data_IF_787909621744
#
_entry.id   IF_787909621744
#
_cell.length_a   1.000
_cell.length_b   1.000
_cell.length_c   1.000
_cell.angle_alpha   90.00
_cell.angle_beta   90.00
_cell.angle_gamma   90.00
#
_symmetry.space_group_name_H-M   'P 1'
#
loop_
_entity.id
_entity.type
_entity.pdbx_description
1 polymer ?
#
# COMPACT_ATOMS: atom_id res chain seq x y z
N UNK A 1 16.07 9.58 -6.42
CA UNK A 1 17.01 9.22 -4.77
C UNK A 1 16.71 7.63 -4.76
N UNK A 2 17.59 7.23 -4.64
CA UNK A 2 17.46 5.32 -4.17
C UNK A 2 18.05 5.13 -2.92
N UNK A 3 16.88 4.54 -2.45
CA UNK A 3 16.91 3.54 -1.27
C UNK A 3 15.89 2.42 -0.97
N UNK A 4 16.31 1.43 0.07
CA UNK A 4 15.99 0.57 0.31
C UNK A 4 15.03 0.68 1.63
N UNK A 5 13.72 0.98 1.32
CA UNK A 5 12.90 1.38 2.58
C UNK A 5 12.10 0.00 3.52
N UNK A 6 13.03 -1.13 3.08
CA UNK A 6 12.78 -1.97 4.23
C UNK A 6 14.12 -1.43 5.15
N UNK A 7 15.18 -0.43 5.13
CA UNK A 7 15.99 -0.17 6.34
C UNK A 7 15.10 0.98 6.72
N UNK A 8 15.26 1.61 8.05
CA UNK A 8 14.78 2.44 8.49
C UNK A 8 15.91 3.99 8.02
N UNK A 9 16.65 3.44 8.41
CA UNK A 9 18.08 4.34 7.95
C UNK A 9 18.36 5.05 6.35
N UNK A 10 18.05 4.01 5.68
CA UNK A 10 17.45 4.69 4.15
C UNK A 10 16.26 5.20 3.81
N UNK A 11 15.21 4.77 4.64
CA UNK A 11 13.74 5.40 4.21
C UNK A 11 14.45 6.80 5.36
N UNK A 12 14.69 7.29 6.20
CA UNK A 12 15.07 8.27 6.72
C UNK A 12 15.80 9.27 5.91
N UNK A 13 16.90 8.62 5.29
CA UNK A 13 17.67 9.70 4.46
C UNK A 13 16.82 9.93 3.13
N UNK A 14 16.45 8.75 2.71
CA UNK A 14 15.21 9.30 1.51
C UNK A 14 14.36 10.12 1.32
N UNK A 15 13.31 10.50 2.47
CA UNK A 15 12.64 11.61 3.07
C UNK A 15 13.39 12.79 3.21
N UNK A 16 14.56 12.49 4.03
CA UNK A 16 15.21 14.08 3.94
C UNK A 16 15.49 14.59 2.67
N UNK A 17 16.28 13.76 2.04
CA UNK A 17 16.74 14.63 0.58
C UNK A 17 15.57 15.09 -0.19
N UNK A 18 14.22 14.32 -0.27
CA UNK A 18 13.09 14.66 -1.08
C UNK A 18 12.84 16.21 -0.23
N UNK A 19 12.54 16.21 1.51
CA UNK A 19 12.23 17.22 1.71
C UNK A 19 13.46 18.31 1.64
N UNK A 20 14.07 18.60 1.82
CA UNK A 20 15.62 19.59 1.59
C UNK A 20 14.96 19.89 -0.23
N UNK A 21 15.02 18.47 -0.88
CA UNK A 21 14.88 19.04 -2.56
C UNK A 21 13.86 19.97 -3.17
N UNK A 22 12.66 19.47 -2.39
CA UNK A 22 10.96 20.33 -2.52
C UNK A 22 10.60 21.09 -1.52
N UNK A 23 11.29 21.24 -0.55
CA UNK A 23 11.19 22.65 0.75
C UNK A 23 10.15 21.42 1.54
N UNK A 24 9.62 20.09 1.65
CA UNK A 24 9.32 19.65 2.70
C UNK A 24 8.31 18.81 1.75
N UNK A 25 7.84 17.77 2.33
CA UNK A 25 6.72 16.65 2.17
C UNK A 25 5.16 16.96 2.48
N UNK A 26 4.13 16.29 1.93
CA UNK A 26 2.87 16.59 2.20
C UNK A 26 1.75 15.39 1.76
N UNK A 27 2.45 14.71 1.16
CA UNK A 27 1.53 13.62 0.59
C UNK A 27 2.74 12.25 0.75
N UNK A 28 2.24 11.27 1.24
CA UNK A 28 3.40 10.14 1.62
C UNK A 28 2.20 8.50 0.85
N UNK A 29 3.03 8.24 0.13
CA UNK A 29 2.11 6.97 -0.87
C UNK A 29 3.19 5.69 -0.79
N UNK A 30 2.46 4.77 0.27
CA UNK A 30 3.69 3.86 0.64
C UNK A 30 2.97 2.49 -0.68
N UNK A 31 3.89 2.75 -1.30
CA UNK A 31 3.61 1.48 -2.87
C UNK A 31 4.34 0.32 -2.71
N UNK A 32 5.93 1.02 -2.28
CA UNK A 32 6.66 -0.38 -2.16
C UNK A 32 6.02 -1.65 -1.66
N UNK A 33 6.92 -2.41 -2.21
CA UNK A 33 5.99 -4.36 -2.43
C UNK A 33 6.39 -4.98 -2.80
N UNK A 34 6.49 -6.59 -2.74
CA UNK A 34 6.61 -7.26 -3.68
C UNK A 34 5.39 -8.80 -2.93
N UNK A 35 5.51 -9.24 -4.16
CA UNK A 35 4.30 -10.52 -3.73
C UNK A 35 5.32 -11.76 -4.32
N UNK A 36 5.79 -13.05 -3.41
CA UNK A 36 6.12 -14.43 -3.70
C UNK A 36 5.00 -15.29 -3.63
N UNK A 37 4.70 -15.97 -4.61
CA UNK A 37 4.20 -17.23 -4.62
C UNK A 37 4.51 -18.57 -3.71
N UNK A 38 4.21 -18.63 -2.60
CA UNK A 38 4.96 -19.92 -1.60
C UNK A 38 3.59 -20.50 -0.69
N UNK A 39 4.11 -21.93 -0.70
CA UNK A 39 3.21 -22.11 0.67
C UNK A 39 3.53 -22.24 1.88
N UNK A 40 3.13 -22.52 2.87
CA UNK A 40 4.25 -22.65 4.22
C UNK A 40 5.34 -23.37 4.41
N UNK A 41 4.69 -24.61 3.93
CA UNK A 41 5.81 -25.49 3.53
C UNK A 41 7.66 -25.09 3.02
N UNK A 42 7.21 -24.35 2.07
CA UNK A 42 8.53 -23.87 0.87
C UNK A 42 9.05 -22.48 1.82
N UNK A 43 8.24 -21.35 2.49
CA UNK A 43 8.24 -20.62 2.88
C UNK A 43 9.25 -20.51 4.05
N UNK A 44 10.46 -19.73 3.50
CA UNK A 44 11.84 -19.32 4.70
C UNK A 44 10.97 -18.10 5.44
N UNK A 45 12.10 -18.55 7.01
CA UNK A 45 11.76 -17.33 8.18
C UNK A 45 12.32 -16.25 7.11
N UNK A 46 13.21 -16.40 6.60
CA UNK A 46 14.23 -15.17 5.73
C UNK A 46 13.13 -14.22 4.90
N UNK A 47 12.42 -14.98 4.04
CA UNK A 47 11.29 -14.74 3.15
C UNK A 47 10.01 -13.85 3.83
N UNK A 48 9.92 -14.73 4.99
CA UNK A 48 8.71 -14.04 5.69
C UNK A 48 9.02 -12.68 6.44
N UNK A 49 10.14 -12.24 6.96
CA UNK A 49 10.88 -11.51 7.48
C UNK A 49 11.37 -10.25 6.43
N UNK A 50 11.54 -10.79 5.67
CA UNK A 50 11.66 -9.68 3.97
C UNK A 50 10.37 -9.29 3.76
N UNK A 51 9.37 -10.49 3.84
CA UNK A 51 8.10 -9.80 3.36
C UNK A 51 7.47 -8.89 4.06
N UNK A 52 7.64 -8.71 5.34
CA UNK A 52 7.41 -8.22 6.85
C UNK A 52 7.82 -6.69 6.18
N UNK A 53 9.39 -6.81 6.35
CA UNK A 53 10.10 -5.48 6.03
C UNK A 53 9.75 -4.29 5.34
N UNK A 54 10.05 -4.99 3.75
CA UNK A 54 8.93 -4.00 2.55
C UNK A 54 7.68 -4.05 2.68
N UNK A 55 7.09 -5.17 2.66
CA UNK A 55 5.17 -4.91 2.91
C UNK A 55 4.57 -4.00 3.32
N UNK A 56 5.30 -3.81 5.26
CA UNK A 56 4.57 -3.21 6.04
C UNK A 56 5.40 -2.77 6.95
N UNK A 57 6.89 -3.44 7.44
CA UNK A 57 7.69 -2.30 7.98
C UNK A 57 7.71 -0.60 7.39
N UNK A 58 8.12 -1.04 5.85
CA UNK A 58 8.76 -0.02 5.26
C UNK A 58 7.83 1.10 4.99
N UNK A 59 6.36 1.21 5.54
CA UNK A 59 5.14 1.58 5.43
C UNK A 59 5.33 2.38 6.94
N UNK A 60 5.64 1.97 7.95
CA UNK A 60 6.11 3.02 9.13
C UNK A 60 7.28 3.44 9.05
N UNK A 61 8.17 3.06 8.81
CA UNK A 61 9.48 3.56 8.35
C UNK A 61 9.31 5.10 7.47
N UNK A 62 9.03 4.97 6.27
CA UNK A 62 8.60 6.38 5.81
C UNK A 62 7.97 7.25 6.00
N UNK A 63 6.49 6.85 6.91
CA UNK A 63 5.53 7.59 7.87
C UNK A 63 6.29 8.46 9.19
N UNK A 64 6.92 7.53 9.68
CA UNK A 64 7.65 7.77 11.13
C UNK A 64 9.00 8.98 10.57
N UNK A 65 9.53 8.86 9.07
CA UNK A 65 10.77 9.75 8.94
C UNK A 65 9.84 10.92 8.13
N UNK A 66 8.66 11.42 7.93
CA UNK A 66 8.06 11.91 7.12
C UNK A 66 7.56 12.68 8.44
N UNK A 67 6.88 12.23 8.82
CA UNK A 67 6.12 13.56 10.07
C UNK A 67 6.70 14.63 10.67
N UNK A 68 8.46 14.82 10.68
CA UNK A 68 8.81 15.85 10.92
C UNK A 68 9.26 16.79 9.21
N UNK A 69 9.25 16.42 8.33
CA UNK A 69 8.73 17.09 7.34
C UNK A 69 7.52 17.46 6.61
N UNK A 70 6.85 16.72 6.79
CA UNK A 70 5.16 17.39 6.73
C UNK A 70 5.01 18.89 7.48
N UNK A 71 5.36 19.51 6.48
CA UNK A 71 5.47 20.93 6.98
C UNK A 71 4.51 21.52 7.92
N UNK A 72 4.72 22.45 8.77
CA UNK A 72 3.89 23.09 9.73
C UNK A 72 1.88 23.90 8.51
N UNK A 73 2.17 23.01 7.51
CA UNK A 73 1.26 23.44 6.16
C UNK A 73 -0.46 22.84 7.12
N UNK A 74 -1.48 23.23 6.74
CA UNK A 74 -2.65 22.66 7.17
C UNK A 74 -3.24 21.51 7.68
N UNK A 75 -2.50 20.61 6.45
CA UNK A 75 -2.90 18.88 6.09
C UNK A 75 -2.12 18.81 5.57
N UNK A 76 -2.05 17.09 5.91
CA UNK A 76 -1.12 16.12 5.51
C UNK A 76 -1.96 14.76 4.72
N UNK A 77 -1.73 13.43 3.79
CA UNK A 77 -2.30 12.63 3.83
C UNK A 77 -1.12 11.68 3.70
N UNK A 78 -1.67 10.33 4.34
CA UNK A 78 -0.98 9.32 3.60
C UNK A 78 -1.82 8.41 3.48
N UNK A 79 -1.10 7.74 2.04
CA UNK A 79 -2.20 6.65 1.27
C UNK A 79 -1.27 5.10 1.41
N UNK A 80 -1.76 4.20 1.66
CA UNK A 80 -1.44 2.77 2.13
C UNK A 80 -1.12 2.08 0.91
N UNK A 81 -1.14 1.34 0.00
CA UNK A 81 -1.46 0.14 -0.63
C UNK A 81 -1.42 -0.90 -0.08
N UNK A 82 -2.29 -1.55 -0.12
CA UNK A 82 -2.68 -2.36 0.33
C UNK A 82 -2.71 -4.21 -0.50
N UNK A 83 -3.89 -4.81 -0.10
CA UNK A 83 -4.04 -5.33 -1.25
C UNK A 83 -5.37 -5.89 -1.07
N UNK A 84 -6.14 -6.71 -1.93
CA UNK A 84 -6.91 -7.97 -2.19
C UNK A 84 -6.84 -8.85 -1.35
N UNK A 85 -5.95 -9.20 -0.92
CA UNK A 85 -5.37 -10.58 -0.08
C UNK A 85 -5.42 -10.10 1.41
N UNK A 86 -5.43 -9.03 1.71
CA UNK A 86 -5.66 -8.04 2.87
C UNK A 86 -6.93 -8.38 3.81
N UNK A 87 -7.52 -9.55 2.60
CA UNK A 87 -9.05 -9.04 2.57
C UNK A 87 -9.88 -10.39 3.02
N UNK A 88 -8.99 -11.20 1.75
CA UNK A 88 -9.58 -12.32 1.41
C UNK A 88 -8.80 -13.65 2.33
N UNK A 89 -7.20 -13.49 2.27
CA UNK A 89 -6.21 -14.29 2.34
C UNK A 89 -5.82 -15.06 1.22
N UNK A 90 -5.14 -15.87 1.07
CA UNK A 90 -4.93 -16.74 -0.18
C UNK A 90 -4.48 -18.29 0.39
N UNK A 91 -4.42 -18.97 -0.75
CA UNK A 91 -3.99 -20.39 -0.69
C UNK A 91 -2.40 -20.63 -0.44
N UNK A 92 -2.07 -19.55 -1.12
CA UNK A 92 -0.46 -19.35 -0.81
C UNK A 92 0.07 -17.86 -0.26
N UNK A 93 1.41 -17.41 -0.41
CA UNK A 93 1.35 -16.04 0.47
C UNK A 93 1.42 -15.71 1.74
N UNK A 94 1.10 -16.56 2.61
CA UNK A 94 0.75 -16.63 4.07
C UNK A 94 1.35 -14.77 4.24
N UNK A 95 2.94 -14.66 4.21
CA UNK A 95 3.92 -13.68 4.66
C UNK A 95 2.97 -12.14 3.83
N UNK A 96 2.98 -12.35 2.58
CA UNK A 96 2.34 -11.29 1.70
C UNK A 96 1.03 -11.07 2.47
N UNK A 97 0.02 -11.85 2.85
CA UNK A 97 -1.60 -11.20 2.87
C UNK A 97 -1.23 -10.86 4.59
N UNK A 98 -0.43 -11.70 5.62
CA UNK A 98 -0.42 -10.80 7.07
C UNK A 98 0.25 -9.80 6.90
N UNK A 99 1.64 -9.30 5.97
CA UNK A 99 1.83 -7.92 6.08
C UNK A 99 0.70 -6.98 5.58
N UNK A 100 -0.12 -7.48 4.43
CA UNK A 100 -1.02 -6.60 4.10
C UNK A 100 -2.51 -6.24 4.57
N UNK A 101 -2.66 -7.26 5.50
CA UNK A 101 -3.31 -7.11 6.12
C UNK A 101 -2.86 -6.08 7.32
N UNK A 102 -2.16 -6.29 7.73
CA UNK A 102 -1.11 -5.49 9.23
C UNK A 102 -1.27 -3.91 8.13
N UNK A 103 -0.82 -3.56 7.47
CA UNK A 103 -1.14 -2.13 6.90
C UNK A 103 -2.81 -1.51 7.16
N UNK A 104 -3.83 -2.65 7.10
CA UNK A 104 -5.32 -2.05 7.61
C UNK A 104 -4.79 -1.62 8.71
N UNK A 105 -4.50 -2.55 9.63
CA UNK A 105 -4.18 -2.01 11.02
C UNK A 105 -3.26 -0.36 11.40
N UNK A 106 -2.07 -0.77 10.50
CA UNK A 106 -1.42 0.35 10.85
C UNK A 106 -2.13 1.94 10.23
N UNK A 107 -3.09 1.69 9.04
CA UNK A 107 -3.83 3.16 9.25
C UNK A 107 -4.73 3.50 9.31
N UNK A 108 -5.33 2.11 10.19
CA UNK A 108 -6.35 2.74 11.68
C UNK A 108 -5.62 3.35 13.29
N UNK A 109 -4.29 2.99 12.60
CA UNK A 109 -3.39 3.23 14.60
C UNK A 109 -2.93 5.12 14.07
N UNK A 110 -2.44 4.86 12.57
CA UNK A 110 -2.26 6.45 12.31
C UNK A 110 -2.96 7.25 12.00
N UNK A 111 -4.07 7.01 11.59
CA UNK A 111 -5.18 8.21 11.56
C UNK A 111 -5.94 8.69 12.73
N UNK A 112 -5.83 7.89 14.11
CA UNK A 112 -6.69 7.74 15.14
C UNK A 112 -5.09 9.01 15.63
N UNK A 113 -4.13 8.59 15.61
CA UNK A 113 -2.53 9.13 16.02
C UNK A 113 -2.35 10.78 15.64
N UNK A 114 -2.67 10.76 14.51
CA UNK A 114 -1.97 12.01 13.52
C UNK A 114 -3.57 12.80 13.21
N UNK A 115 -4.57 12.77 13.24
CA UNK A 115 -5.77 13.70 13.16
C UNK A 115 -5.48 14.30 14.02
N UNK A 116 -6.11 15.74 13.67
CA UNK A 116 -6.59 16.03 13.05
C UNK A 116 -5.95 16.83 11.68
N UNK A 117 -4.56 16.32 11.87
CA UNK A 117 -3.76 17.21 10.52
C UNK A 117 -3.66 16.55 9.35
N UNK A 118 -3.51 14.80 9.93
CA UNK A 118 -3.16 14.13 8.82
C UNK A 118 -4.37 13.24 8.09
N UNK A 119 -4.34 12.91 7.61
CA UNK A 119 -5.63 11.50 7.18
C UNK A 119 -4.85 10.36 6.76
N UNK A 120 -5.21 9.34 7.40
CA UNK A 120 -4.26 8.09 6.78
C UNK A 120 -5.04 7.16 6.41
N UNK A 121 -5.18 6.76 5.02
CA UNK A 121 -6.62 5.59 4.32
C UNK A 121 -5.73 4.60 3.90
N UNK A 122 -6.12 2.93 3.30
CA UNK A 122 -5.69 2.57 2.66
C UNK A 122 -6.57 1.91 1.30
N UNK A 123 -5.65 1.92 -0.13
CA UNK A 123 -5.94 1.72 -1.11
C UNK A 123 -5.96 -0.25 -1.29
N UNK A 124 -6.78 -0.94 -1.57
CA UNK A 124 -7.20 -2.31 -1.81
C UNK A 124 -7.37 -2.63 -3.17
N UNK A 125 -5.86 -2.66 -3.91
CA UNK A 125 -6.58 -3.05 -5.83
C UNK A 125 -6.96 -4.10 -5.21
N UNK A 126 -7.85 -4.66 -6.55
CA UNK A 126 -7.70 -5.96 -7.08
C UNK A 126 -6.64 -6.21 -8.14
N UNK A 127 -7.03 -7.33 -8.88
CA UNK A 127 -5.88 -7.84 -10.24
C UNK A 127 -5.82 -6.66 -10.98
N UNK A 128 -4.74 -5.58 -11.40
CA UNK A 128 -4.43 -4.90 -11.83
C UNK A 128 -3.18 -5.44 -13.14
N UNK A 129 -3.81 -4.62 -14.16
CA UNK A 129 -2.22 -4.82 -15.60
C UNK A 129 -0.93 -4.64 -14.97
N UNK A 130 -0.04 -4.96 -14.07
CA UNK A 130 1.27 -4.96 -13.86
C UNK A 130 1.95 -5.96 -14.08
N UNK A 131 3.39 -5.89 -14.04
CA UNK A 131 4.51 -6.72 -14.49
C UNK A 131 4.09 -7.76 -13.09
N UNK A 132 4.09 -7.42 -11.47
CA UNK A 132 3.43 -8.41 -10.60
C UNK A 132 2.77 -9.17 -10.70
N UNK A 133 1.35 -9.11 -11.77
CA UNK A 133 0.72 -9.96 -11.71
C UNK A 133 0.65 -10.60 -13.28
N UNK A 134 1.55 -10.02 -14.16
CA UNK A 134 1.53 -10.60 -15.78
C UNK A 134 1.76 -11.93 -15.60
N UNK A 135 2.51 -12.92 -14.79
CA UNK A 135 2.34 -14.47 -14.90
C UNK A 135 1.12 -15.12 -14.53
N UNK A 136 0.71 -14.92 -13.92
CA UNK A 136 -1.27 -15.06 -12.66
C UNK A 136 -1.87 -14.66 -13.83
N UNK A 137 -1.96 -13.35 -15.01
CA UNK A 137 -2.53 -12.88 -16.07
C UNK A 137 -2.87 -14.16 -17.03
N UNK A 138 -1.44 -14.43 -17.36
CA UNK A 138 -0.99 -15.15 -18.73
C UNK A 138 -1.66 -16.36 -18.39
N UNK A 139 -1.29 -16.85 -17.32
CA UNK A 139 -2.28 -18.50 -16.99
C UNK A 139 -3.57 -18.32 -16.68
N UNK A 140 -3.72 -17.43 -16.13
CA UNK A 140 -4.98 -17.57 -15.74
C UNK A 140 -6.34 -16.35 -15.88
N UNK A 141 -5.77 -15.85 -16.59
CA UNK A 141 -6.72 -14.70 -17.08
C UNK A 141 -8.01 -14.31 -17.30
N UNK A 142 -8.33 -15.58 -18.11
CA UNK A 142 -9.85 -15.58 -18.39
C UNK A 142 -10.55 -15.82 -16.99
N UNK A 143 -10.16 -17.08 -16.13
CA UNK A 143 -10.87 -17.47 -14.76
C UNK A 143 -10.91 -16.16 -13.92
N UNK A 144 -9.64 -15.47 -13.69
CA UNK A 144 -9.70 -13.94 -13.47
C UNK A 144 -10.68 -13.25 -13.58
N UNK A 145 -10.86 -13.11 -14.89
CA UNK A 145 -12.03 -11.91 -15.06
C UNK A 145 -13.06 -12.66 -15.03
N UNK A 146 -13.57 -13.76 -15.34
CA UNK A 146 -14.90 -14.54 -15.09
C UNK A 146 -15.42 -13.91 -13.39
N UNK A 147 -14.67 -14.20 -12.60
CA UNK A 147 -14.73 -13.93 -10.76
C UNK A 147 -15.04 -12.44 -10.93
N UNK A 148 -14.39 -11.31 -11.62
CA UNK A 148 -14.44 -9.86 -11.43
C UNK A 148 -15.77 -9.66 -11.93
N UNK A 149 -17.05 -9.21 -10.89
CA UNK A 149 -18.19 -8.49 -11.62
C UNK A 149 -17.99 -7.82 -13.32
N UNK A 150 -16.95 -6.41 -13.16
CA UNK A 150 -16.76 -6.04 -14.41
C UNK A 150 -16.26 -6.35 -15.11
N UNK A 151 -15.69 -7.84 -15.58
CA UNK A 151 -15.23 -8.56 -16.21
C UNK A 151 -14.02 -8.49 -17.07
N UNK A 152 -13.23 -7.42 -16.53
CA UNK A 152 -11.68 -6.97 -16.51
C UNK A 152 -10.96 -6.54 -15.38
N UNK A 153 -9.59 -6.65 -15.50
CA UNK A 153 -8.87 -6.02 -14.50
C UNK A 153 -8.60 -4.72 -14.49
N UNK A 154 -8.25 -3.74 -13.40
CA UNK A 154 -7.54 -2.79 -13.52
C UNK A 154 -6.69 -1.77 -14.97
N UNK A 155 -6.37 -0.96 -15.12
CA UNK A 155 -5.33 -0.77 -15.49
C UNK A 155 -4.21 0.36 -13.81
N UNK A 156 -3.64 0.19 -14.36
CA UNK A 156 -2.48 0.91 -12.75
C UNK A 156 -3.28 2.65 -12.89
N UNK A 157 -3.41 3.21 -14.07
CA UNK A 157 -4.05 4.71 -14.45
C UNK A 157 -5.34 4.62 -12.93
N UNK A 158 -6.36 3.08 -12.80
CA UNK A 158 -7.40 3.61 -12.38
C UNK A 158 -7.42 3.86 -10.83
N UNK A 159 -6.09 3.02 -10.64
CA UNK A 159 -5.78 2.73 -9.10
C UNK A 159 -5.02 4.40 -8.91
N UNK A 160 -3.94 4.58 -9.29
CA UNK A 160 -3.72 5.96 -9.35
C UNK A 160 -4.42 7.45 -9.11
N UNK A 161 -5.69 7.39 -9.85
CA UNK A 161 -7.17 7.87 -9.54
C UNK A 161 -7.72 7.75 -8.53
N UNK A 162 -7.61 6.42 -7.96
CA UNK A 162 -8.00 6.55 -6.50
C UNK A 162 -7.27 7.29 -5.21
N UNK A 163 -5.75 7.10 -5.46
CA UNK A 163 -4.63 7.32 -5.05
C UNK A 163 -4.40 8.97 -5.07
N UNK A 164 -4.86 9.41 -6.14
CA UNK A 164 -4.69 11.06 -6.06
C UNK A 164 -5.64 12.09 -5.68
N UNK A 165 -6.56 10.90 -5.49
CA UNK A 165 -8.07 11.42 -4.69
C UNK A 165 -8.48 11.60 -3.13
N UNK A 166 -7.45 10.83 -2.79
CA UNK A 166 -7.50 10.17 -1.30
C UNK A 166 -6.16 11.17 -0.91
N UNK A 167 -5.21 12.02 -1.98
CA UNK A 167 -4.26 12.86 -1.51
C UNK A 167 -4.78 14.17 -1.76
N UNK A 168 -5.79 14.54 -2.19
CA UNK A 168 -6.18 15.59 -2.38
C UNK A 168 -7.20 16.41 -1.07
N UNK A 169 -7.20 17.94 -1.65
CA UNK A 169 -8.19 18.29 0.19
C UNK A 169 -9.55 17.81 -0.35
N UNK A 170 -10.34 17.14 -1.05
CA UNK A 170 -11.68 16.62 -1.48
C UNK A 170 -12.02 15.66 -0.64
N UNK A 171 -10.59 14.70 -0.06
CA UNK A 171 -10.74 13.44 0.84
C UNK A 171 -10.56 14.18 2.29
N UNK A 172 -10.58 15.44 2.64
CA UNK A 172 -9.97 15.87 3.90
C UNK A 172 -10.84 15.09 5.33
N UNK A 173 -12.36 14.40 4.76
CA UNK A 173 -13.22 14.25 5.98
C UNK A 173 -12.59 12.19 6.15
N UNK A 174 -12.05 11.77 4.99
CA UNK A 174 -12.12 10.22 5.17
C UNK A 174 -10.26 9.79 6.15
N UNK A 175 -10.69 9.48 6.73
CA UNK A 175 -9.59 8.85 7.57
C UNK A 175 -9.49 7.34 8.21
N UNK A 176 -8.73 6.56 8.17
CA UNK A 176 -8.83 5.19 8.81
C UNK A 176 -9.58 4.25 7.82
N UNK A 177 -9.61 4.50 6.54
CA UNK A 177 -10.46 4.13 5.80
C UNK A 177 -9.31 3.08 5.01
N UNK A 178 -10.37 1.67 4.32
CA UNK A 178 -9.41 0.70 3.24
C UNK A 178 -10.45 1.03 2.08
N UNK A 179 -10.26 1.45 0.91
CA UNK A 179 -11.10 1.65 -0.10
C UNK A 179 -10.78 0.60 -1.40
N UNK A 180 -11.85 -0.25 -1.54
CA UNK A 180 -11.74 -1.38 -2.05
C UNK A 180 -11.70 -1.21 -3.87
N UNK A 181 -10.80 -0.87 -4.11
CA UNK A 181 -10.79 -0.82 -5.78
C UNK A 181 -10.16 -2.33 -6.65
N UNK A 182 -11.25 -3.26 -6.52
CA UNK A 182 -10.97 -4.53 -7.28
C UNK A 182 -12.07 -4.97 -7.96
N UNK A 183 -12.51 -3.69 -8.65
CA UNK A 183 -13.94 -4.48 -10.19
C UNK A 183 -14.62 -5.31 -9.21
N UNK A 184 -15.44 -5.09 -8.01
CA UNK A 184 -16.56 -5.79 -7.12
C UNK A 184 -15.83 -7.93 -6.79
N UNK A 185 -15.36 -7.82 -7.28
CA UNK A 185 -14.11 -9.65 -6.73
C UNK A 185 -14.29 -9.58 -5.31
N UNK A 186 -14.60 -8.86 -4.51
CA UNK A 186 -14.55 -8.79 -2.63
C UNK A 186 -15.76 -7.43 -2.57
N UNK A 187 -16.66 -7.96 -1.38
CA UNK A 187 -17.29 -6.64 -1.57
C UNK A 187 -17.60 -7.21 0.29
N UNK A 188 -17.59 -5.87 0.94
CA UNK A 188 -17.75 -6.27 2.68
C UNK A 188 -19.30 -6.30 2.89
#
# INVERSE_FOLDING_TARGET
FQADVALFKEAEALVEETAKRFGGIQIVVNNAGFSQHCTVQELTIKDWDRSLAVNLSAALYTVKAALRYIKEGPWGRVVNICSLRAMTGSDHGAHYSAAKSGLIGLTKSLALELAPRITVNAVSPGYTNTEMNAEALAKHGEKIRAKIPVKRVAEPEEIAALVAFLASEEAGYITGETINANGGIYMR
#
